data_IF_902157917735
#
_entry.id   IF_902157917735
#
_cell.length_a   1.000
_cell.length_b   1.000
_cell.length_c   1.000
_cell.angle_alpha   90.00
_cell.angle_beta   90.00
_cell.angle_gamma   90.00
#
_symmetry.space_group_name_H-M   'P 1'
#
loop_
_entity.id
_entity.type
_entity.pdbx_description
1 polymer ?
#
# COMPACT_ATOMS: atom_id res chain seq x y z
N UNK A 1 -64.90 17.59 -34.12
CA UNK A 1 -63.65 18.07 -32.38
C UNK A 1 -63.57 18.35 -31.63
N UNK A 2 -65.11 18.11 -31.17
CA UNK A 2 -65.24 18.52 -29.60
C UNK A 2 -65.05 17.25 -28.77
N UNK A 3 -65.73 15.60 -29.03
CA UNK A 3 -65.63 14.79 -28.78
C UNK A 3 -64.47 14.16 -28.51
N UNK A 4 -63.22 14.46 -28.88
CA UNK A 4 -61.59 14.19 -28.15
C UNK A 4 -61.36 15.14 -27.23
N UNK A 5 -62.14 16.45 -26.72
CA UNK A 5 -61.17 16.73 -25.52
C UNK A 5 -62.01 16.47 -24.61
N UNK A 6 -63.01 15.53 -24.51
CA UNK A 6 -63.99 15.35 -23.40
C UNK A 6 -63.34 13.72 -22.75
N UNK A 7 -62.81 13.18 -23.52
CA UNK A 7 -61.81 11.92 -23.09
C UNK A 7 -60.73 12.40 -22.92
N UNK A 8 -59.64 13.76 -23.04
CA UNK A 8 -58.58 13.91 -22.75
C UNK A 8 -58.59 14.46 -21.24
N UNK A 9 -59.84 14.68 -20.86
CA UNK A 9 -59.82 15.85 -19.79
C UNK A 9 -60.29 13.99 -18.60
N UNK A 10 -61.22 13.58 -19.01
CA UNK A 10 -61.52 12.42 -17.78
C UNK A 10 -60.15 11.42 -17.70
N UNK A 11 -59.51 10.94 -18.97
CA UNK A 11 -58.00 10.63 -18.30
C UNK A 11 -57.14 11.19 -17.18
N UNK A 12 -57.26 12.27 -17.67
CA UNK A 12 -56.58 13.31 -16.53
C UNK A 12 -57.02 13.43 -14.83
N UNK A 13 -57.83 12.92 -15.26
CA UNK A 13 -58.38 13.02 -13.23
C UNK A 13 -58.61 11.73 -12.74
N UNK A 14 -58.61 10.45 -13.73
CA UNK A 14 -58.29 9.15 -13.10
C UNK A 14 -56.95 9.33 -13.05
N UNK A 15 -55.65 9.69 -13.53
CA UNK A 15 -54.80 9.20 -12.66
C UNK A 15 -53.77 10.25 -11.94
N UNK A 16 -54.82 11.64 -11.67
CA UNK A 16 -54.36 12.09 -10.48
C UNK A 16 -55.00 11.73 -9.21
N UNK A 17 -55.87 10.88 -9.30
CA UNK A 17 -56.89 10.21 -7.91
C UNK A 17 -55.86 8.94 -7.67
N UNK A 18 -55.40 8.41 -8.55
CA UNK A 18 -54.47 7.00 -8.04
C UNK A 18 -52.53 7.55 -7.37
N UNK A 19 -52.98 8.32 -7.79
CA UNK A 19 -51.39 9.49 -6.69
C UNK A 19 -51.56 10.10 -5.45
N UNK A 20 -53.16 10.49 -5.15
CA UNK A 20 -53.25 10.44 -3.91
C UNK A 20 -53.47 9.44 -3.29
N UNK A 21 -54.70 8.60 -3.55
CA UNK A 21 -55.31 6.85 -2.52
C UNK A 21 -53.97 6.28 -2.37
N UNK A 22 -52.66 6.24 -2.88
CA UNK A 22 -51.81 5.13 -2.22
C UNK A 22 -50.82 6.16 -0.98
N UNK A 23 -50.57 7.43 -0.98
CA UNK A 23 -50.22 8.14 0.42
C UNK A 23 -51.42 8.20 1.22
N UNK A 24 -52.90 7.98 0.92
CA UNK A 24 -53.41 8.41 1.61
C UNK A 24 -53.76 6.83 2.40
N UNK A 25 -53.69 6.19 1.88
CA UNK A 25 -54.45 4.67 2.70
C UNK A 25 -53.10 3.92 2.94
N UNK A 26 -51.75 4.27 2.73
CA UNK A 26 -50.73 4.24 3.53
C UNK A 26 -50.46 4.79 4.95
N UNK A 27 -51.06 6.15 5.00
CA UNK A 27 -50.67 6.98 6.11
C UNK A 27 -52.27 6.79 7.00
N UNK A 28 -53.29 6.87 6.71
CA UNK A 28 -55.02 6.90 7.20
C UNK A 28 -55.06 6.06 8.51
N UNK A 29 -54.28 5.14 9.15
CA UNK A 29 -54.17 4.79 10.01
C UNK A 29 -52.93 4.64 11.19
N UNK A 30 -52.08 5.18 11.03
CA UNK A 30 -50.51 5.11 11.57
C UNK A 30 -50.86 6.26 12.22
N UNK A 31 -50.51 5.91 14.07
CA UNK A 31 -49.84 6.70 14.66
C UNK A 31 -49.15 7.60 14.57
N UNK A 32 -49.37 9.33 14.93
CA UNK A 32 -48.82 10.37 14.46
C UNK A 32 -47.16 10.05 15.11
N UNK A 33 -47.11 9.63 16.16
CA UNK A 33 -46.06 9.07 17.18
C UNK A 33 -44.85 7.65 15.77
N UNK A 34 -45.43 7.11 15.64
CA UNK A 34 -44.72 5.87 14.78
C UNK A 34 -44.58 6.96 13.30
N UNK A 35 -45.52 7.74 12.36
CA UNK A 35 -45.04 8.67 11.62
C UNK A 35 -43.90 9.55 11.73
N UNK A 36 -44.09 9.91 12.54
CA UNK A 36 -42.82 10.97 13.57
C UNK A 36 -41.58 9.94 13.17
N UNK A 37 -41.55 8.96 13.99
CA UNK A 37 -40.51 7.80 14.06
C UNK A 37 -40.26 7.50 12.53
N UNK A 38 -41.00 7.07 11.70
CA UNK A 38 -40.46 6.92 10.54
C UNK A 38 -39.75 7.75 9.63
N UNK A 39 -40.40 9.02 9.64
CA UNK A 39 -39.51 10.33 9.37
C UNK A 39 -37.84 10.13 9.99
N UNK A 40 -38.11 10.45 11.49
CA UNK A 40 -36.35 10.32 12.20
C UNK A 40 -35.41 9.17 11.62
N UNK A 41 -36.45 7.55 11.35
CA UNK A 41 -35.19 6.68 10.64
C UNK A 41 -35.02 7.08 9.54
N UNK A 42 -35.65 7.94 8.83
CA UNK A 42 -35.50 8.33 7.45
C UNK A 42 -34.40 9.45 7.09
N UNK A 43 -34.28 10.12 8.28
CA UNK A 43 -33.37 10.93 8.28
C UNK A 43 -31.71 10.32 8.56
N UNK A 44 -32.20 9.77 9.78
CA UNK A 44 -30.62 8.88 10.26
C UNK A 44 -29.83 8.32 9.11
N UNK A 45 -30.68 7.31 8.07
CA UNK A 45 -30.00 6.73 7.13
C UNK A 45 -29.59 7.39 6.08
N UNK A 46 -30.26 8.87 5.85
CA UNK A 46 -29.32 9.91 5.11
C UNK A 46 -28.14 10.18 5.48
N UNK A 47 -27.90 10.56 6.87
CA UNK A 47 -27.10 10.69 7.70
C UNK A 47 -25.60 10.01 7.72
N UNK A 48 -26.71 8.52 7.76
CA UNK A 48 -25.78 7.47 7.80
C UNK A 48 -25.09 7.30 6.51
N UNK A 49 -25.49 7.24 5.59
CA UNK A 49 -24.85 7.39 3.69
C UNK A 49 -23.87 8.77 3.54
N UNK A 50 -24.51 9.83 4.28
CA UNK A 50 -23.52 10.59 4.42
C UNK A 50 -22.03 10.70 5.18
N UNK A 51 -22.22 10.37 6.29
CA UNK A 51 -21.15 9.98 7.01
C UNK A 51 -19.84 8.75 6.23
N UNK A 52 -20.39 7.79 5.78
CA UNK A 52 -19.96 6.80 4.93
C UNK A 52 -18.70 7.20 4.04
N UNK A 53 -19.61 8.23 2.66
CA UNK A 53 -18.86 9.27 1.96
C UNK A 53 -18.39 9.92 2.45
N UNK A 54 -18.17 10.79 3.73
CA UNK A 54 -17.60 11.76 4.53
C UNK A 54 -16.08 10.44 5.03
N UNK A 55 -16.14 9.07 5.64
CA UNK A 55 -15.46 8.21 6.08
C UNK A 55 -14.39 7.87 4.62
N UNK A 56 -14.82 7.86 3.82
CA UNK A 56 -13.89 6.96 2.73
C UNK A 56 -13.25 8.26 2.23
N UNK A 57 -13.67 9.87 2.01
CA UNK A 57 -12.82 10.59 1.82
C UNK A 57 -11.57 10.77 3.24
N UNK A 58 -11.94 11.11 3.98
CA UNK A 58 -11.23 11.04 5.45
C UNK A 58 -10.43 9.77 5.24
N UNK A 59 -10.28 8.48 4.87
CA UNK A 59 -9.58 7.21 4.90
C UNK A 59 -8.17 7.53 3.41
N UNK A 60 -8.57 8.59 2.66
CA UNK A 60 -7.76 8.84 1.66
C UNK A 60 -6.45 10.10 2.55
N UNK A 61 -6.87 10.47 3.81
CA UNK A 61 -5.68 11.79 4.55
C UNK A 61 -5.24 11.06 5.70
N UNK A 62 -4.54 10.28 5.40
CA UNK A 62 -3.68 9.85 7.10
C UNK A 62 -2.59 10.99 7.31
N UNK A 63 -2.47 11.43 8.81
CA UNK A 63 -1.88 12.63 9.01
C UNK A 63 -0.99 11.94 9.60
N UNK A 64 -0.44 10.93 10.21
CA UNK A 64 0.57 10.31 11.04
C UNK A 64 0.97 9.58 9.88
N UNK A 65 0.72 9.09 8.84
CA UNK A 65 1.37 8.46 7.93
C UNK A 65 1.84 9.60 7.28
N UNK A 66 1.62 10.59 6.79
CA UNK A 66 2.70 11.52 5.92
C UNK A 66 3.58 12.54 6.71
N UNK A 67 3.28 12.20 8.36
CA UNK A 67 4.46 12.67 9.07
C UNK A 67 5.71 12.06 9.47
N UNK A 68 4.87 10.63 9.66
CA UNK A 68 6.42 9.18 9.23
C UNK A 68 7.02 9.76 7.71
N UNK A 69 6.50 9.81 7.04
CA UNK A 69 6.94 10.23 5.43
C UNK A 69 7.78 11.31 5.79
N UNK A 70 7.44 12.49 5.86
CA UNK A 70 8.55 13.64 5.98
C UNK A 70 9.44 13.32 7.11
N UNK A 71 9.22 13.00 8.42
CA UNK A 71 10.33 12.31 9.37
C UNK A 71 11.19 11.74 8.49
N UNK A 72 11.20 10.60 7.95
CA UNK A 72 12.23 9.45 7.34
C UNK A 72 12.78 10.51 6.33
N UNK A 73 11.93 10.94 5.66
CA UNK A 73 12.91 11.48 4.18
C UNK A 73 13.64 13.20 5.36
N UNK A 74 13.33 13.70 6.31
CA UNK A 74 14.16 14.18 6.61
C UNK A 74 15.70 13.79 7.36
N UNK A 75 15.12 12.70 8.21
CA UNK A 75 16.65 11.68 8.54
C UNK A 75 17.63 10.83 7.31
N UNK A 76 16.96 10.85 6.39
CA UNK A 76 18.02 10.51 5.09
C UNK A 76 18.62 11.77 4.81
N UNK A 77 18.04 12.94 4.49
CA UNK A 77 19.12 13.82 4.38
C UNK A 77 20.02 14.43 5.20
N UNK A 78 19.68 14.56 6.91
CA UNK A 78 20.10 14.72 8.13
C UNK A 78 21.58 13.29 7.99
N UNK A 79 21.05 12.49 7.22
CA UNK A 79 22.24 11.25 7.85
C UNK A 79 22.77 10.74 9.36
N UNK A 80 23.31 9.73 9.33
CA UNK A 80 23.37 9.27 10.67
C UNK A 80 25.06 9.62 11.22
N UNK A 81 25.08 9.87 12.59
CA UNK A 81 26.61 9.69 12.82
C UNK A 81 27.20 8.48 12.69
N UNK A 82 26.46 7.53 12.80
CA UNK A 82 26.98 5.96 12.90
C UNK A 82 27.36 5.53 11.62
N UNK A 83 28.71 4.35 12.22
CA UNK A 83 29.14 4.10 10.62
C UNK A 83 28.25 2.98 9.58
N UNK A 84 29.11 2.77 8.90
CA UNK A 84 28.08 1.80 7.73
C UNK A 84 28.07 0.46 8.26
N UNK A 85 26.87 -0.06 8.18
CA UNK A 85 26.33 -1.66 8.92
C UNK A 85 25.92 -1.39 10.05
N UNK A 86 26.03 0.09 11.41
CA UNK A 86 25.09 0.22 12.00
C UNK A 86 23.97 1.13 12.28
N UNK A 87 23.15 0.58 13.00
CA UNK A 87 21.72 1.30 13.01
C UNK A 87 21.99 2.38 14.80
N UNK A 88 21.29 3.51 14.37
CA UNK A 88 21.12 4.64 15.69
C UNK A 88 19.65 4.08 16.48
N UNK A 89 20.05 4.06 17.55
CA UNK A 89 19.46 3.87 18.88
C UNK A 89 18.41 5.39 18.58
N UNK A 90 18.56 6.15 18.13
CA UNK A 90 18.07 7.85 18.57
C UNK A 90 17.63 8.06 19.72
N UNK A 91 16.91 9.06 20.13
CA UNK A 91 16.69 9.90 21.63
C UNK A 91 18.19 10.48 21.48
N UNK A 92 18.26 10.96 23.05
CA UNK A 92 19.29 12.00 23.17
C UNK A 92 20.92 11.54 23.49
N UNK A 93 20.57 10.06 23.54
CA UNK A 93 22.28 9.48 23.35
C UNK A 93 22.65 9.06 22.16
N UNK A 94 23.64 9.54 21.46
CA UNK A 94 24.40 9.13 20.27
C UNK A 94 25.03 7.71 20.34
N UNK A 95 23.91 6.67 20.25
CA UNK A 95 24.20 5.60 20.38
C UNK A 95 24.41 4.76 19.27
N UNK A 96 25.39 3.82 18.91
CA UNK A 96 25.09 2.66 17.62
C UNK A 96 25.37 1.79 17.88
N UNK A 97 24.83 0.68 17.53
CA UNK A 97 24.84 -0.80 17.69
C UNK A 97 24.77 -1.35 16.29
N UNK A 98 25.35 -2.25 16.22
CA UNK A 98 25.91 -3.38 14.79
C UNK A 98 24.30 -3.47 14.33
N UNK A 99 24.12 -3.78 12.90
CA UNK A 99 23.19 -4.41 12.03
C UNK A 99 22.56 -5.75 12.20
N UNK A 100 23.44 -6.62 13.02
CA UNK A 100 23.42 -7.89 13.43
C UNK A 100 22.49 -7.89 14.56
N UNK A 101 22.41 -7.39 15.47
CA UNK A 101 21.83 -6.86 17.13
C UNK A 101 20.28 -6.67 17.01
N UNK A 102 20.19 -5.38 15.65
CA UNK A 102 18.73 -4.79 15.87
C UNK A 102 18.03 -6.35 15.08
N UNK A 103 16.45 -5.88 16.00
CA UNK A 103 15.81 -7.04 15.96
C UNK A 103 16.16 -8.79 15.93
N UNK A 104 17.27 -8.85 17.23
CA UNK A 104 17.54 -9.99 17.15
C UNK A 104 17.20 -10.75 18.41
N UNK A 105 15.99 -10.00 19.25
CA UNK A 105 15.53 -10.33 20.61
C UNK A 105 15.89 -10.01 21.78
N UNK A 106 17.05 -9.06 22.04
CA UNK A 106 17.42 -8.48 22.86
C UNK A 106 18.26 -7.00 22.93
N UNK A 107 17.38 -6.26 23.76
CA UNK A 107 17.67 -4.73 23.81
C UNK A 107 19.19 -4.64 24.24
N UNK A 108 19.58 -4.06 22.87
CA UNK A 108 21.10 -3.91 23.00
C UNK A 108 21.69 -2.29 22.85
N UNK A 109 20.57 -1.18 22.87
CA UNK A 109 20.11 0.43 22.66
C UNK A 109 20.01 0.53 24.20
N UNK A 110 20.55 1.54 25.03
CA UNK A 110 20.19 1.71 26.35
C UNK A 110 18.24 2.10 26.26
N UNK A 111 17.55 2.75 25.01
CA UNK A 111 16.78 3.06 24.93
C UNK A 111 15.70 1.98 24.79
N UNK A 112 15.93 0.60 24.20
CA UNK A 112 15.91 -0.43 23.87
C UNK A 112 14.79 -0.30 22.17
N UNK A 113 15.65 1.00 21.67
CA UNK A 113 14.62 1.10 19.92
C UNK A 113 15.09 0.03 18.90
N UNK A 114 16.36 -0.55 19.33
CA UNK A 114 16.61 -1.67 18.56
C UNK A 114 15.86 -3.06 18.27
N UNK A 115 14.66 -2.97 19.43
CA UNK A 115 13.65 -3.91 19.65
C UNK A 115 12.29 -3.61 19.22
N UNK A 116 11.88 -2.19 19.31
CA UNK A 116 11.07 -1.45 18.81
C UNK A 116 9.98 -2.54 18.16
N UNK A 117 8.67 -2.41 17.98
CA UNK A 117 7.89 -2.79 17.42
C UNK A 117 7.77 -2.61 15.65
N UNK A 118 7.87 -0.66 15.41
CA UNK A 118 7.89 0.05 14.64
C UNK A 118 9.26 -0.34 13.70
N UNK A 119 10.47 -0.99 14.33
CA UNK A 119 11.62 -0.99 13.80
C UNK A 119 11.61 -2.80 13.33
N UNK A 120 11.19 -3.40 13.90
CA UNK A 120 10.80 -4.92 13.77
C UNK A 120 9.79 -5.41 13.12
N UNK A 121 9.02 -4.31 12.29
CA UNK A 121 7.80 -4.80 11.88
C UNK A 121 8.29 -5.41 10.37
N UNK A 122 7.75 -7.02 10.43
CA UNK A 122 8.03 -8.05 9.37
C UNK A 122 7.03 -7.79 8.42
N UNK A 123 5.81 -6.40 8.36
CA UNK A 123 5.23 -5.81 7.41
C UNK A 123 5.76 -5.87 5.80
N UNK A 124 6.77 -4.88 5.47
CA UNK A 124 7.07 -4.89 4.48
C UNK A 124 7.72 -6.44 3.45
N UNK A 125 7.81 -7.56 4.61
CA UNK A 125 8.27 -8.67 3.54
C UNK A 125 7.54 -9.82 4.22
N UNK A 126 5.71 -9.54 4.30
CA UNK A 126 5.41 -10.92 4.30
C UNK A 126 4.96 -11.39 3.31
N UNK A 127 5.00 -12.62 2.87
CA UNK A 127 4.11 -13.44 2.08
C UNK A 127 3.15 -13.07 1.73
N UNK A 128 3.03 -13.05 0.25
CA UNK A 128 1.93 -12.66 -0.26
C UNK A 128 1.86 -11.20 -0.94
N UNK A 129 2.62 -10.60 -0.02
CA UNK A 129 2.81 -8.79 -0.70
C UNK A 129 3.31 -8.71 -2.07
N UNK A 130 2.29 -7.78 -3.17
CA UNK A 130 2.86 -7.38 -4.45
C UNK A 130 3.39 -5.96 -4.26
N UNK A 131 4.31 -5.54 -4.67
CA UNK A 131 4.86 -4.45 -5.32
C UNK A 131 4.59 -4.25 -6.83
N UNK A 132 4.21 -3.12 -6.75
CA UNK A 132 4.28 -2.93 -8.53
C UNK A 132 4.81 -0.95 -8.49
N UNK A 133 5.47 -1.11 -9.77
CA UNK A 133 6.07 0.51 -9.72
C UNK A 133 6.71 0.19 -11.33
N UNK A 134 6.80 1.30 -11.66
CA UNK A 134 7.53 1.49 -13.10
C UNK A 134 8.85 1.62 -12.68
N UNK A 135 9.52 0.58 -13.95
CA UNK A 135 11.07 0.63 -13.60
C UNK A 135 11.64 1.75 -14.88
N UNK A 136 12.68 2.64 -14.42
CA UNK A 136 13.04 3.59 -15.45
C UNK A 136 14.60 3.48 -15.83
N UNK A 137 15.16 2.49 -16.71
CA UNK A 137 16.72 2.30 -16.98
C UNK A 137 17.32 3.81 -17.54
N UNK A 138 18.32 3.36 -16.69
CA UNK A 138 19.61 5.03 -17.36
C UNK A 138 21.11 3.88 -17.81
N UNK A 139 21.00 2.47 -17.56
CA UNK A 139 22.21 2.13 -17.53
C UNK A 139 22.16 0.51 -17.96
N UNK A 140 23.26 -0.24 -18.49
CA UNK A 140 23.28 -1.79 -18.38
C UNK A 140 22.55 -2.26 -19.34
N UNK A 141 21.61 -2.03 -19.61
CA UNK A 141 20.44 -2.88 -20.31
C UNK A 141 19.21 -1.66 -21.29
N UNK A 142 19.58 -2.17 -22.58
CA UNK A 142 18.66 -1.06 -22.98
C UNK A 142 16.85 -1.55 -23.47
N UNK A 143 16.01 -0.96 -22.52
CA UNK A 143 14.78 -1.04 -22.01
C UNK A 143 14.21 0.47 -22.36
N UNK A 144 13.07 0.24 -22.71
CA UNK A 144 11.87 1.47 -22.35
C UNK A 144 11.48 1.25 -21.26
N UNK A 145 10.86 2.15 -20.25
CA UNK A 145 9.86 2.53 -18.91
C UNK A 145 9.34 1.03 -19.25
N UNK A 146 9.41 0.51 -17.66
CA UNK A 146 8.34 -0.42 -17.88
C UNK A 146 8.17 -0.77 -16.62
N UNK A 147 6.50 -1.42 -16.76
CA UNK A 147 6.22 -1.82 -15.14
C UNK A 147 6.84 -2.90 -14.46
N UNK A 148 7.45 -3.30 -13.09
CA UNK A 148 7.93 -4.24 -12.53
C UNK A 148 6.80 -4.66 -11.51
N UNK A 149 7.09 -5.86 -11.00
CA UNK A 149 6.05 -6.49 -10.08
C UNK A 149 7.21 -7.47 -9.41
N UNK A 150 7.14 -7.31 -8.11
CA UNK A 150 7.82 -7.84 -7.01
C UNK A 150 7.11 -8.64 -5.92
N UNK A 151 6.64 -10.12 -6.01
CA UNK A 151 5.89 -10.47 -5.32
C UNK A 151 6.60 -11.53 -3.92
N UNK A 152 6.20 -11.39 -2.82
CA UNK A 152 7.24 -11.86 -2.43
C UNK A 152 6.51 -13.23 -1.81
N UNK A 153 6.99 -14.45 -1.97
CA UNK A 153 7.02 -15.67 -2.49
C UNK A 153 6.96 -16.47 -1.34
N UNK A 154 8.04 -16.46 -0.43
CA UNK A 154 8.28 -16.66 1.00
C UNK A 154 9.25 -15.87 1.93
N UNK A 155 8.43 -15.52 3.10
CA UNK A 155 9.80 -15.11 4.21
C UNK A 155 9.97 -16.18 5.07
N UNK A 156 11.03 -16.32 5.60
CA UNK A 156 11.42 -17.41 6.78
C UNK A 156 12.68 -16.26 7.35
N UNK A 157 11.74 -16.78 9.07
CA UNK A 157 12.69 -16.00 10.23
C UNK A 157 13.27 -17.09 11.12
N UNK A 158 14.46 -16.93 10.88
CA UNK A 158 15.15 -18.51 11.81
C UNK A 158 15.05 -17.66 13.82
N UNK A 159 14.62 -19.34 13.82
CA UNK A 159 14.55 -18.84 15.81
C UNK A 159 15.83 -18.09 16.23
N UNK A 160 16.77 -18.39 15.72
CA UNK A 160 18.21 -18.59 16.30
C UNK A 160 19.15 -17.27 16.20
N UNK A 161 18.26 -16.55 15.16
CA UNK A 161 18.85 -15.55 14.26
C UNK A 161 17.97 -14.72 13.89
N UNK A 162 17.07 -13.69 14.47
CA UNK A 162 15.98 -12.96 14.60
C UNK A 162 16.37 -11.53 13.49
N UNK A 163 17.25 -10.99 13.65
CA UNK A 163 17.61 -9.68 12.78
C UNK A 163 17.67 -9.74 11.80
N UNK A 164 17.25 -10.65 10.97
CA UNK A 164 17.49 -10.97 9.26
C UNK A 164 16.02 -11.87 8.95
N UNK A 165 14.94 -11.63 7.93
CA UNK A 165 14.10 -12.05 7.88
C UNK A 165 14.85 -12.60 5.73
N UNK A 166 14.87 -13.92 5.75
CA UNK A 166 15.14 -14.33 4.57
C UNK A 166 13.87 -14.80 3.35
N UNK A 167 14.08 -13.93 2.53
CA UNK A 167 12.81 -13.65 0.90
C UNK A 167 13.09 -14.90 -0.04
N UNK A 168 11.86 -14.83 -0.68
CA UNK A 168 12.17 -15.45 -1.69
C UNK A 168 10.86 -15.02 -2.16
N UNK A 169 11.06 -14.42 -3.84
CA UNK A 169 10.23 -13.59 -4.24
C UNK A 169 10.44 -14.04 -6.02
N UNK A 170 9.17 -13.74 -6.42
CA UNK A 170 9.28 -13.76 -7.94
C UNK A 170 9.06 -12.23 -8.70
N UNK A 171 10.13 -12.29 -9.56
CA UNK A 171 10.11 -10.73 -10.21
C UNK A 171 9.71 -10.47 -11.65
N UNK A 172 8.86 -10.24 -11.85
CA UNK A 172 8.43 -9.63 -13.47
C UNK A 172 8.22 -8.43 -13.93
N UNK A 173 8.49 -8.43 -15.48
CA UNK A 173 8.38 -7.11 -15.75
C UNK A 173 7.82 -7.10 -17.15
N UNK A 174 7.28 -6.48 -17.14
CA UNK A 174 5.98 -6.84 -18.74
C UNK A 174 7.07 -5.48 -19.53
N UNK A 175 7.81 -6.39 -20.36
CA UNK A 175 8.22 -6.00 -21.39
C UNK A 175 7.39 -5.77 -22.74
N UNK A 176 7.64 -4.81 -23.68
CA UNK A 176 7.29 -4.40 -25.30
C UNK A 176 8.43 -4.79 -25.97
N UNK A 177 8.11 -5.84 -26.72
CA UNK A 177 9.08 -5.84 -27.63
C UNK A 177 8.23 -6.41 -29.21
N UNK A 178 8.65 -5.77 -30.07
CA UNK A 178 8.11 -5.83 -31.41
C UNK A 178 6.29 -5.57 -31.71
N UNK A 179 6.38 -4.77 -30.48
CA UNK A 179 4.48 -4.24 -30.78
C UNK A 179 3.94 -5.38 -29.76
N UNK A 180 4.19 -6.49 -29.36
CA UNK A 180 3.67 -7.54 -28.28
C UNK A 180 4.31 -7.18 -26.90
N UNK A 181 3.50 -7.22 -25.67
CA UNK A 181 3.74 -6.99 -24.62
C UNK A 181 4.19 -8.75 -23.83
N UNK A 182 5.50 -9.30 -23.15
CA UNK A 182 5.74 -9.94 -23.20
C UNK A 182 6.34 -9.90 -21.39
N UNK A 183 6.26 -10.74 -20.72
CA UNK A 183 6.12 -11.00 -19.43
C UNK A 183 7.68 -11.50 -19.10
N UNK A 184 8.79 -10.61 -18.73
CA UNK A 184 9.89 -11.60 -18.53
C UNK A 184 10.53 -11.90 -17.05
N UNK A 185 10.00 -13.09 -15.97
CA UNK A 185 10.44 -13.46 -15.14
C UNK A 185 11.58 -13.85 -14.46
N UNK A 186 11.56 -13.40 -13.38
CA UNK A 186 12.93 -14.98 -12.64
C UNK A 186 12.36 -14.71 -11.01
N UNK A 187 13.13 -16.26 -10.31
CA UNK A 187 12.61 -16.19 -9.08
C UNK A 187 13.86 -15.73 -8.60
N UNK A 188 14.17 -14.77 -7.46
CA UNK A 188 14.87 -13.99 -6.50
C UNK A 188 15.18 -14.82 -4.99
N UNK A 189 16.22 -14.97 -4.55
CA UNK A 189 16.16 -15.02 -3.15
C UNK A 189 16.84 -13.75 -2.37
N UNK A 190 16.81 -13.90 -0.91
CA UNK A 190 17.61 -12.50 -0.43
C UNK A 190 17.26 -12.22 0.88
N UNK A 191 17.12 -11.34 1.24
CA UNK A 191 17.22 -11.14 2.72
C UNK A 191 16.56 -9.71 3.09
N UNK A 192 15.87 -9.51 4.04
CA UNK A 192 15.71 -7.88 4.07
C UNK A 192 15.97 -7.94 5.57
N UNK A 193 17.04 -6.67 5.95
CA UNK A 193 17.63 -5.64 7.30
C UNK A 193 17.17 -4.77 7.59
N UNK A 194 16.21 -5.01 9.28
CA UNK A 194 15.68 -4.24 9.78
C UNK A 194 16.47 -2.54 9.99
N UNK A 195 17.77 -2.83 10.25
CA UNK A 195 18.26 -1.93 10.71
C UNK A 195 18.70 -0.73 9.63
N UNK A 196 18.44 -0.87 8.05
CA UNK A 196 18.63 -0.32 7.32
C UNK A 196 16.66 -0.20 6.67
N UNK A 197 16.34 -1.25 7.05
CA UNK A 197 14.95 -1.39 5.74
C UNK A 197 14.95 -1.59 4.82
N UNK A 198 15.75 -2.57 4.55
CA UNK A 198 16.14 -2.63 3.30
C UNK A 198 16.09 -3.91 2.73
N UNK A 199 15.54 -4.61 1.38
CA UNK A 199 15.13 -5.79 0.66
C UNK A 199 16.11 -5.64 -0.21
N UNK A 200 17.06 -6.91 -0.28
CA UNK A 200 17.88 -7.21 -1.14
C UNK A 200 17.18 -8.84 -1.89
N UNK A 201 16.87 -8.90 -3.44
CA UNK A 201 16.74 -9.72 -4.00
C UNK A 201 17.89 -9.87 -5.29
N UNK A 202 18.09 -11.32 -4.78
CA UNK A 202 19.71 -11.99 -5.95
C UNK A 202 18.69 -12.93 -7.09
N UNK A 203 18.84 -12.64 -8.56
CA UNK A 203 18.23 -14.02 -9.44
C UNK A 203 18.57 -15.36 -8.91
N UNK A 204 17.58 -16.20 -8.52
CA UNK A 204 17.89 -17.93 -8.63
C UNK A 204 18.09 -18.26 -10.00
N UNK A 205 19.48 -18.74 -10.40
CA UNK A 205 19.58 -19.56 -11.83
C UNK A 205 21.15 -18.64 -12.49
N UNK A 206 21.74 -19.55 -13.43
CA UNK A 206 22.76 -19.01 -14.32
C UNK A 206 22.43 -18.35 -15.43
N UNK A 207 20.99 -17.50 -15.82
CA UNK A 207 20.74 -16.61 -16.66
C UNK A 207 21.00 -14.98 -16.68
N UNK A 208 22.55 -14.99 -16.44
CA UNK A 208 22.88 -13.35 -16.87
C UNK A 208 22.21 -12.19 -17.40
N UNK A 209 21.07 -12.13 -17.68
CA UNK A 209 20.64 -11.35 -18.01
C UNK A 209 19.56 -10.78 -16.82
N UNK A 210 19.42 -11.06 -16.20
CA UNK A 210 18.93 -10.63 -14.74
C UNK A 210 19.36 -9.96 -13.98
N UNK A 211 18.96 -8.45 -13.96
CA UNK A 211 19.57 -8.04 -12.65
C UNK A 211 19.08 -8.08 -10.96
N UNK A 212 20.12 -8.09 -9.75
CA UNK A 212 19.38 -8.01 -8.66
C UNK A 212 18.62 -6.66 -8.45
N UNK A 213 17.63 -6.79 -7.85
CA UNK A 213 16.67 -5.55 -6.97
C UNK A 213 17.19 -5.13 -5.58
N UNK A 214 17.02 -4.14 -5.51
CA UNK A 214 17.28 -3.87 -3.88
C UNK A 214 16.41 -2.72 -3.66
N UNK A 215 16.00 -2.68 -2.72
CA UNK A 215 14.65 -1.35 -2.11
C UNK A 215 14.69 -1.82 -0.80
N UNK A 216 14.36 0.22 -0.83
CA UNK A 216 14.75 0.50 0.22
C UNK A 216 13.23 1.23 0.88
N UNK A 217 13.23 0.44 2.03
CA UNK A 217 11.58 1.48 2.52
C UNK A 217 11.71 2.51 3.23
N UNK A 218 12.52 3.77 3.24
CA UNK A 218 12.34 4.83 3.17
C UNK A 218 11.38 5.98 3.45
N UNK A 219 9.99 5.88 3.28
CA UNK A 219 8.96 6.41 2.83
C UNK A 219 7.91 7.07 4.25
N UNK A 220 8.54 6.20 5.15
CA UNK A 220 8.27 5.62 6.52
C UNK A 220 6.76 5.05 6.84
N UNK A 221 6.69 4.43 5.77
CA UNK A 221 5.33 3.16 5.93
C UNK A 221 6.19 1.84 5.31
N UNK A 222 5.41 0.90 5.07
CA UNK A 222 5.70 -0.43 5.06
C UNK A 222 5.27 -0.95 3.68
N UNK A 223 4.68 -0.02 2.78
CA UNK A 223 3.76 0.40 1.48
C UNK A 223 4.27 0.51 0.04
N UNK A 224 5.26 1.72 0.59
CA UNK A 224 6.46 2.31 -0.23
C UNK A 224 7.74 1.86 -0.18
N UNK A 225 8.56 1.69 -1.35
CA UNK A 225 10.20 1.98 -1.23
C UNK A 225 10.55 2.44 -2.76
N UNK A 226 11.56 2.87 -2.41
CA UNK A 226 12.54 3.16 -3.45
C UNK A 226 13.45 2.03 -3.52
N UNK A 227 13.76 1.75 -5.01
CA UNK A 227 14.38 0.27 -5.20
C UNK A 227 15.34 0.68 -7.20
N UNK A 228 16.35 0.53 -6.58
CA UNK A 228 17.08 0.21 -7.43
C UNK A 228 17.37 -1.10 -8.29
N UNK A 229 17.42 -1.38 -9.57
CA UNK A 229 18.03 -2.86 -10.22
C UNK A 229 19.64 -2.58 -10.35
N UNK A 230 20.59 -3.86 -9.82
CA UNK A 230 21.88 -3.39 -9.23
C UNK A 230 22.77 -4.51 -10.25
N UNK A 231 24.26 -3.91 -10.20
CA UNK A 231 24.75 -5.29 -10.98
C UNK A 231 24.96 -6.13 -9.47
N UNK A 232 25.36 -7.07 -9.41
CA UNK A 232 25.16 -8.68 -7.80
C UNK A 232 26.56 -7.97 -7.30
N UNK A 233 27.99 -8.06 -8.17
CA UNK A 233 29.24 -7.93 -7.75
C UNK A 233 29.33 -6.31 -7.29
N UNK A 234 29.01 -5.14 -8.40
CA UNK A 234 29.45 -3.35 -7.73
C UNK A 234 28.31 -3.02 -6.94
N UNK A 235 27.27 -3.16 -6.86
CA UNK A 235 26.03 -2.81 -6.38
C UNK A 235 25.57 -1.61 -7.27
N UNK A 236 26.40 -1.20 -8.55
CA UNK A 236 25.91 -0.19 -9.53
C UNK A 236 24.46 -0.57 -10.15
N UNK A 237 23.69 1.47 -9.22
CA UNK A 237 22.41 1.50 -10.04
C UNK A 237 21.91 1.09 -11.67
N UNK A 238 21.53 0.59 -12.32
CA UNK A 238 21.52 0.41 -13.25
C UNK A 238 19.90 1.09 -14.17
N UNK A 239 18.90 1.12 -12.68
CA UNK A 239 17.67 1.25 -12.92
C UNK A 239 17.37 1.60 -12.01
N UNK A 240 16.50 3.15 -11.52
CA UNK A 240 15.67 3.31 -10.73
C UNK A 240 14.08 2.85 -10.95
N UNK A 241 13.21 2.56 -9.31
CA UNK A 241 12.17 1.86 -9.93
C UNK A 241 11.76 2.18 -8.16
N UNK A 242 10.65 2.94 -8.05
CA UNK A 242 9.79 3.09 -7.25
C UNK A 242 8.48 2.51 -7.02
N UNK A 243 8.64 1.64 -6.10
CA UNK A 243 6.92 0.68 -6.22
C UNK A 243 6.28 0.69 -4.71
N UNK A 244 5.15 0.58 -5.11
CA UNK A 244 3.81 0.55 -4.31
C UNK A 244 3.05 -1.04 -3.52
N UNK A 245 2.91 -1.04 -2.86
CA UNK A 245 2.21 -2.32 -2.79
C UNK A 245 0.83 -1.95 -3.07
N UNK A 246 0.26 -2.76 -4.09
CA UNK A 246 -0.47 -3.08 -4.76
C UNK A 246 -1.95 -4.32 -3.51
N UNK A 247 -2.86 -3.28 -3.32
CA UNK A 247 -3.85 -3.79 -2.43
C UNK A 247 -4.52 -5.00 -2.99
N UNK A 248 -4.58 -5.84 -2.37
CA UNK A 248 -5.78 -7.52 -2.65
C UNK A 248 -6.97 -6.74 -2.58
N UNK A 249 -7.14 -6.78 -4.08
CA UNK A 249 -8.92 -6.89 -4.32
C UNK A 249 -9.40 -8.51 -3.79
#
# INVERSE_FOLDING_TARGET
>A
MWRLLILSALSGLILADQAGDFVGRVFGDVDPRLAANSLKIISLEKKLTSLKGKLHDAEKVDPDGFLNEIDARVSELEGTHCAKREFQCGGNEQECVSDILVCDGHNDCHNGHDEDSTVCSTAPVKAGNVFSGTSHWKDCLVRHDHVTRITITQSSRRKFYQARIWVRALVESDLTSHGKTTTSSFQAKGYYNFAHRRLVLVPLGDHDSHLSVVCNFDHGDSERASCHRVLEATLYPCADLFVTLSQHN
#
